data_IF_446071049596
#
_entry.id   IF_446071049596
#
_cell.length_a   1.000
_cell.length_b   1.000
_cell.length_c   1.000
_cell.angle_alpha   90.00
_cell.angle_beta   90.00
_cell.angle_gamma   90.00
#
_symmetry.space_group_name_H-M   'P 1'
#
loop_
_entity.id
_entity.type
_entity.pdbx_description
1 polymer ?
2 water ?
#
# COMPACT_ATOMS: atom_id res chain seq x y z
N UNK A 1 9.15 -10.91 -16.61
CA UNK A 1 7.81 -10.64 -16.09
C UNK A 1 7.85 -9.92 -14.75
N UNK A 2 7.10 -8.82 -14.62
CA UNK A 2 6.99 -8.11 -13.35
C UNK A 2 6.06 -8.89 -12.42
N UNK A 3 6.45 -9.00 -11.15
CA UNK A 3 5.58 -9.56 -10.12
C UNK A 3 5.65 -8.68 -8.88
N UNK A 4 4.48 -8.31 -8.36
CA UNK A 4 4.35 -7.56 -7.11
C UNK A 4 3.71 -8.54 -6.11
N UNK A 5 4.50 -9.06 -5.18
CA UNK A 5 4.03 -10.11 -4.28
C UNK A 5 3.74 -9.50 -2.91
N UNK A 6 2.46 -9.52 -2.53
CA UNK A 6 2.03 -8.97 -1.24
C UNK A 6 2.06 -10.02 -0.14
N UNK A 7 2.26 -9.55 1.08
CA UNK A 7 2.18 -10.38 2.27
C UNK A 7 1.91 -9.50 3.48
N UNK A 8 1.46 -10.14 4.57
CA UNK A 8 1.34 -9.47 5.85
C UNK A 8 -0.02 -8.95 6.28
N UNK A 9 -1.09 -9.30 5.59
CA UNK A 9 -2.42 -8.85 5.96
C UNK A 9 -3.11 -9.78 6.95
N UNK A 10 -4.44 -9.71 6.97
CA UNK A 10 -5.25 -10.62 7.75
C UNK A 10 -6.10 -9.88 8.76
N UNK A 11 -6.44 -10.58 9.83
CA UNK A 11 -7.40 -10.08 10.81
C UNK A 11 -6.67 -9.48 11.99
N UNK A 12 -7.23 -8.38 12.50
CA UNK A 12 -6.62 -7.66 13.62
C UNK A 12 -7.76 -7.03 14.42
N UNK A 13 -7.54 -6.84 15.71
CA UNK A 13 -8.53 -6.18 16.53
C UNK A 13 -8.39 -4.67 16.40
N UNK A 14 -9.49 -3.97 16.67
CA UNK A 14 -9.48 -2.51 16.70
C UNK A 14 -8.37 -2.01 17.62
N UNK A 15 -7.58 -1.05 17.11
CA UNK A 15 -6.44 -0.54 17.82
C UNK A 15 -5.14 -1.22 17.50
N UNK A 16 -5.18 -2.33 16.75
CA UNK A 16 -3.99 -3.10 16.48
C UNK A 16 -3.15 -2.54 15.36
N UNK A 17 -2.09 -3.29 15.05
CA UNK A 17 -1.10 -2.91 14.05
C UNK A 17 -0.90 -4.04 13.06
N UNK A 18 -0.52 -3.67 11.85
CA UNK A 18 -0.12 -4.62 10.81
C UNK A 18 0.94 -3.94 9.96
N UNK A 19 1.82 -4.73 9.36
CA UNK A 19 2.75 -4.23 8.35
C UNK A 19 2.59 -5.06 7.09
N UNK A 20 2.15 -4.42 6.02
CA UNK A 20 2.04 -5.10 4.73
C UNK A 20 3.36 -4.95 4.00
N UNK A 21 3.70 -5.98 3.23
CA UNK A 21 4.91 -5.99 2.43
C UNK A 21 4.54 -6.21 0.97
N UNK A 22 5.28 -5.56 0.06
CA UNK A 22 5.11 -5.81 -1.37
C UNK A 22 6.49 -5.92 -1.98
N UNK A 23 6.84 -7.12 -2.44
CA UNK A 23 8.14 -7.38 -3.03
C UNK A 23 8.02 -7.27 -4.55
N UNK A 24 8.80 -6.38 -5.14
CA UNK A 24 8.81 -6.15 -6.57
C UNK A 24 9.92 -6.97 -7.21
N UNK A 25 9.58 -7.79 -8.20
CA UNK A 25 10.58 -8.57 -8.93
C UNK A 25 10.35 -8.40 -10.43
N UNK A 26 11.42 -8.63 -11.20
CA UNK A 26 11.34 -8.52 -12.64
C UNK A 26 11.14 -7.10 -13.14
N UNK A 27 11.51 -6.11 -12.35
CA UNK A 27 11.26 -4.73 -12.76
C UNK A 27 12.21 -4.36 -13.90
N UNK A 28 11.70 -3.85 -15.01
CA UNK A 28 12.55 -3.57 -16.19
C UNK A 28 13.05 -2.13 -16.29
N UNK A 29 12.75 -1.26 -15.32
CA UNK A 29 13.04 0.15 -15.46
C UNK A 29 14.02 0.62 -14.39
N UNK A 30 14.67 1.76 -14.67
CA UNK A 30 15.59 2.39 -13.75
C UNK A 30 14.89 3.25 -12.72
N UNK A 31 13.59 3.44 -12.86
CA UNK A 31 12.82 4.28 -11.95
C UNK A 31 11.52 3.58 -11.64
N UNK A 32 10.87 4.01 -10.57
CA UNK A 32 9.54 3.52 -10.24
C UNK A 32 8.89 4.47 -9.26
N UNK A 33 7.57 4.38 -9.19
CA UNK A 33 6.87 4.73 -7.96
C UNK A 33 6.00 3.54 -7.59
N UNK A 34 5.80 3.36 -6.28
CA UNK A 34 5.02 2.26 -5.73
C UNK A 34 3.94 2.86 -4.84
N UNK A 35 2.71 2.37 -4.98
CA UNK A 35 1.61 2.78 -4.12
C UNK A 35 1.02 1.59 -3.40
N UNK A 36 0.41 1.89 -2.26
CA UNK A 36 -0.61 1.03 -1.68
C UNK A 36 -1.96 1.69 -1.92
N UNK A 37 -2.88 0.95 -2.53
CA UNK A 37 -4.28 1.32 -2.69
C UNK A 37 -5.11 0.43 -1.78
N UNK A 38 -6.36 0.83 -1.55
CA UNK A 38 -7.27 -0.06 -0.85
C UNK A 38 -8.67 0.10 -1.41
N UNK A 39 -9.47 -0.96 -1.27
CA UNK A 39 -10.87 -0.93 -1.67
C UNK A 39 -11.69 -1.47 -0.51
N UNK A 40 -12.39 -0.57 0.17
CA UNK A 40 -13.24 -0.95 1.29
C UNK A 40 -14.59 -1.43 0.76
N UNK A 41 -15.33 -2.19 1.57
CA UNK A 41 -16.61 -2.75 1.10
C UNK A 41 -17.55 -1.68 0.56
N UNK A 42 -18.04 -1.91 -0.65
CA UNK A 42 -18.95 -0.99 -1.32
C UNK A 42 -18.37 0.34 -1.72
N UNK A 43 -17.07 0.55 -1.56
CA UNK A 43 -16.45 1.83 -1.89
C UNK A 43 -15.52 1.67 -3.08
N UNK A 44 -15.21 2.78 -3.72
CA UNK A 44 -14.25 2.74 -4.81
C UNK A 44 -12.83 2.65 -4.28
N UNK A 45 -11.95 2.08 -5.10
CA UNK A 45 -10.54 1.95 -4.76
C UNK A 45 -9.93 3.35 -4.59
N UNK A 46 -9.14 3.51 -3.54
CA UNK A 46 -8.53 4.80 -3.24
C UNK A 46 -7.07 4.61 -2.86
N UNK A 47 -6.27 5.60 -3.19
CA UNK A 47 -4.86 5.59 -2.81
C UNK A 47 -4.72 5.75 -1.30
N UNK A 48 -3.83 4.96 -0.72
CA UNK A 48 -3.43 5.10 0.67
C UNK A 48 -2.10 5.84 0.80
N UNK A 49 -1.07 5.37 0.08
CA UNK A 49 0.28 5.86 0.28
C UNK A 49 1.07 5.65 -0.99
N UNK A 50 2.12 6.48 -1.16
CA UNK A 50 2.99 6.38 -2.31
C UNK A 50 4.42 6.68 -1.95
N UNK A 51 5.35 6.11 -2.72
CA UNK A 51 6.78 6.31 -2.53
C UNK A 51 7.41 6.08 -3.90
N UNK A 52 8.62 6.60 -4.09
CA UNK A 52 9.25 6.39 -5.39
C UNK A 52 10.74 6.16 -5.25
N UNK A 53 11.39 5.89 -6.39
CA UNK A 53 12.84 5.71 -6.41
C UNK A 53 13.60 6.99 -6.08
N UNK A 54 12.91 8.15 -6.08
CA UNK A 54 13.56 9.41 -5.78
C UNK A 54 12.88 10.20 -4.67
N UNK A 55 11.65 9.87 -4.28
CA UNK A 55 10.92 10.66 -3.31
C UNK A 55 10.53 9.79 -2.12
N UNK A 56 10.63 10.37 -0.93
CA UNK A 56 10.24 9.69 0.30
C UNK A 56 8.74 9.48 0.33
N UNK A 57 8.32 8.57 1.22
CA UNK A 57 6.92 8.18 1.23
C UNK A 57 6.00 9.28 1.75
N UNK A 58 4.79 9.29 1.17
CA UNK A 58 3.70 10.19 1.57
C UNK A 58 2.43 9.36 1.75
N UNK A 59 1.54 9.89 2.58
CA UNK A 59 0.22 9.29 2.81
C UNK A 59 -0.81 10.17 2.11
N UNK A 60 -1.59 9.57 1.22
CA UNK A 60 -2.66 10.30 0.53
C UNK A 60 -3.93 10.38 1.37
N UNK A 61 -4.26 9.30 2.07
CA UNK A 61 -5.59 9.15 2.67
C UNK A 61 -5.65 9.89 3.99
N UNK A 62 -6.74 10.63 4.20
CA UNK A 62 -6.94 11.27 5.49
C UNK A 62 -7.04 10.20 6.57
N UNK A 63 -6.27 10.39 7.63
CA UNK A 63 -6.12 9.36 8.64
C UNK A 63 -5.88 10.01 10.00
N UNK A 64 -4.61 10.18 10.36
CA UNK A 64 -4.11 10.87 11.53
C UNK A 64 -2.62 10.60 11.57
N UNK A 65 -1.82 11.59 11.98
CA UNK A 65 -0.37 11.43 11.98
C UNK A 65 0.05 10.15 12.71
N UNK A 66 0.47 9.14 11.94
CA UNK A 66 0.92 7.88 12.51
C UNK A 66 0.06 6.68 12.16
N UNK A 67 -1.13 6.88 11.57
CA UNK A 67 -1.95 5.73 11.22
C UNK A 67 -1.29 4.88 10.14
N UNK A 68 -0.71 5.52 9.12
CA UNK A 68 -0.03 4.81 8.06
C UNK A 68 1.37 5.41 7.86
N UNK A 69 2.33 4.54 7.56
CA UNK A 69 3.70 4.95 7.22
C UNK A 69 4.16 4.04 6.10
N UNK A 70 4.64 4.62 5.02
CA UNK A 70 5.17 3.85 3.91
C UNK A 70 6.69 4.00 3.89
N UNK A 71 7.37 2.89 3.65
CA UNK A 71 8.82 2.86 3.59
C UNK A 71 9.23 1.80 2.60
N UNK A 72 10.53 1.72 2.33
CA UNK A 72 11.00 0.69 1.43
C UNK A 72 12.39 0.25 1.83
N UNK A 73 12.70 -0.97 1.41
CA UNK A 73 14.04 -1.53 1.52
C UNK A 73 14.53 -1.69 0.09
N UNK A 74 15.47 -0.83 -0.31
CA UNK A 74 15.89 -0.81 -1.71
C UNK A 74 16.61 -2.10 -2.09
N UNK A 75 17.44 -2.64 -1.21
CA UNK A 75 18.17 -3.87 -1.53
C UNK A 75 17.24 -5.06 -1.71
N UNK A 76 16.13 -5.10 -0.97
CA UNK A 76 15.15 -6.16 -1.10
C UNK A 76 14.04 -5.84 -2.09
N UNK A 77 14.08 -4.68 -2.73
CA UNK A 77 13.06 -4.26 -3.70
C UNK A 77 11.65 -4.39 -3.11
N UNK A 78 11.51 -4.01 -1.85
CA UNK A 78 10.27 -4.22 -1.12
C UNK A 78 9.75 -2.92 -0.52
N UNK A 79 8.45 -2.69 -0.65
CA UNK A 79 7.80 -1.52 -0.08
C UNK A 79 6.88 -1.99 1.04
N UNK A 80 6.81 -1.20 2.11
CA UNK A 80 6.06 -1.60 3.30
C UNK A 80 4.99 -0.56 3.61
N UNK A 81 3.87 -1.04 4.14
CA UNK A 81 2.83 -0.17 4.68
C UNK A 81 2.66 -0.52 6.15
N UNK A 82 3.20 0.31 7.03
CA UNK A 82 3.00 0.13 8.45
C UNK A 82 1.67 0.76 8.85
N UNK A 83 0.82 -0.02 9.50
CA UNK A 83 -0.50 0.44 9.93
C UNK A 83 -0.59 0.33 11.43
N UNK A 84 -1.04 1.41 12.08
CA UNK A 84 -1.15 1.46 13.52
C UNK A 84 -2.52 2.00 13.89
N UNK A 85 -2.96 1.67 15.10
CA UNK A 85 -4.21 2.17 15.66
C UNK A 85 -5.37 1.94 14.70
N UNK A 86 -5.43 0.72 14.15
CA UNK A 86 -6.39 0.40 13.10
C UNK A 86 -7.82 0.46 13.61
N UNK A 87 -8.72 0.85 12.72
CA UNK A 87 -10.12 1.03 13.01
C UNK A 87 -10.96 0.15 12.08
N UNK A 88 -12.20 -0.17 12.46
CA UNK A 88 -13.04 -0.98 11.57
C UNK A 88 -13.09 -0.49 10.14
N UNK A 89 -13.13 0.83 9.93
CA UNK A 89 -13.20 1.42 8.59
C UNK A 89 -11.89 1.31 7.81
N UNK A 90 -10.87 0.70 8.39
CA UNK A 90 -9.67 0.35 7.65
C UNK A 90 -9.76 -1.04 7.05
N UNK A 91 -10.88 -1.75 7.27
CA UNK A 91 -11.12 -3.01 6.61
C UNK A 91 -11.24 -2.79 5.10
N UNK A 92 -10.49 -3.58 4.34
CA UNK A 92 -10.43 -3.37 2.89
C UNK A 92 -9.51 -4.44 2.32
N UNK A 93 -9.58 -4.60 1.00
CA UNK A 93 -8.53 -5.29 0.26
C UNK A 93 -7.48 -4.25 -0.09
N UNK A 94 -6.25 -4.49 0.33
CA UNK A 94 -5.14 -3.58 0.07
C UNK A 94 -4.33 -4.08 -1.12
N UNK A 95 -3.99 -3.18 -2.05
CA UNK A 95 -3.28 -3.54 -3.27
C UNK A 95 -1.98 -2.78 -3.41
N UNK A 96 -0.93 -3.49 -3.78
CA UNK A 96 0.32 -2.87 -4.19
C UNK A 96 0.23 -2.54 -5.67
N UNK A 97 0.83 -1.42 -6.07
CA UNK A 97 0.81 -1.03 -7.47
C UNK A 97 2.13 -0.35 -7.82
N UNK A 98 2.55 -0.49 -9.07
CA UNK A 98 3.82 0.07 -9.50
C UNK A 98 3.69 0.68 -10.90
N UNK A 99 4.56 1.67 -11.16
CA UNK A 99 4.63 2.29 -12.48
C UNK A 99 6.04 2.86 -12.62
N UNK A 100 6.41 3.17 -13.87
CA UNK A 100 7.76 3.68 -14.16
C UNK A 100 7.96 5.10 -13.64
N UNK A 101 6.95 5.96 -13.81
CA UNK A 101 7.07 7.38 -13.47
C UNK A 101 7.34 7.53 -11.98
N UNK A 102 8.36 8.32 -11.64
CA UNK A 102 8.81 8.43 -10.26
C UNK A 102 8.20 9.61 -9.50
N UNK A 103 7.29 10.36 -10.11
CA UNK A 103 6.48 11.29 -9.32
C UNK A 103 5.46 10.49 -8.49
N UNK A 104 4.77 11.19 -7.60
CA UNK A 104 3.78 10.53 -6.75
C UNK A 104 2.38 10.79 -7.30
N UNK A 105 1.61 9.72 -7.51
CA UNK A 105 0.27 9.81 -8.08
C UNK A 105 -0.71 9.01 -7.23
N UNK A 106 -1.91 9.58 -7.03
CA UNK A 106 -2.99 8.91 -6.33
C UNK A 106 -3.97 8.21 -7.27
N UNK A 107 -3.73 8.29 -8.58
CA UNK A 107 -4.71 7.82 -9.56
C UNK A 107 -4.40 6.37 -9.94
N UNK A 108 -5.36 5.47 -9.70
CA UNK A 108 -5.16 4.07 -10.05
C UNK A 108 -4.89 3.90 -11.53
N UNK A 109 -5.47 4.76 -12.39
CA UNK A 109 -5.27 4.64 -13.83
C UNK A 109 -3.82 4.82 -14.25
N UNK A 110 -3.00 5.43 -13.41
CA UNK A 110 -1.59 5.65 -13.73
C UNK A 110 -0.71 4.43 -13.50
N UNK A 111 -1.24 3.36 -12.91
CA UNK A 111 -0.43 2.20 -12.52
C UNK A 111 -0.76 1.00 -13.39
N UNK A 112 0.26 0.44 -14.05
CA UNK A 112 0.08 -0.67 -14.98
C UNK A 112 0.41 -2.03 -14.37
N UNK A 113 0.89 -2.07 -13.13
CA UNK A 113 1.26 -3.31 -12.47
C UNK A 113 0.62 -3.35 -11.11
N UNK A 114 0.03 -4.49 -10.76
CA UNK A 114 -0.75 -4.64 -9.54
C UNK A 114 -0.44 -5.96 -8.86
N UNK A 115 -0.41 -5.92 -7.53
CA UNK A 115 -0.39 -7.12 -6.73
C UNK A 115 -1.75 -7.78 -6.69
N UNK A 116 -1.80 -8.93 -6.03
CA UNK A 116 -2.98 -9.78 -5.99
C UNK A 116 -4.10 -9.23 -5.11
N UNK A 117 -3.79 -8.35 -4.16
CA UNK A 117 -4.77 -7.89 -3.18
C UNK A 117 -4.66 -8.68 -1.90
N UNK A 118 -4.60 -7.98 -0.77
CA UNK A 118 -4.45 -8.59 0.54
C UNK A 118 -5.60 -8.11 1.42
N UNK A 119 -6.40 -9.04 1.94
CA UNK A 119 -7.51 -8.67 2.82
C UNK A 119 -6.99 -8.26 4.18
N UNK A 120 -7.51 -7.14 4.69
CA UNK A 120 -7.28 -6.71 6.06
C UNK A 120 -8.64 -6.51 6.69
N UNK A 121 -8.92 -7.21 7.78
CA UNK A 121 -10.20 -7.10 8.47
C UNK A 121 -9.95 -6.64 9.91
N UNK A 122 -10.50 -5.50 10.26
CA UNK A 122 -10.33 -4.93 11.59
C UNK A 122 -11.63 -5.13 12.35
N UNK A 123 -11.59 -5.95 13.39
CA UNK A 123 -12.78 -6.24 14.15
C UNK A 123 -13.16 -5.02 14.99
N UNK A 124 -14.42 -5.00 15.43
CA UNK A 124 -14.91 -3.93 16.27
C UNK A 124 -14.69 -4.24 17.75
N UNK A 125 -14.68 -3.18 18.55
CA UNK A 125 -14.60 -3.31 20.00
C UNK A 125 -16.00 -3.40 20.57
N UNK A 126 -16.12 -4.04 21.72
CA UNK A 126 -17.42 -4.27 22.34
C UNK A 126 -18.08 -2.93 22.67
N UNK A 127 -19.40 -2.90 22.53
CA UNK A 127 -20.21 -1.71 22.83
C UNK A 127 -21.69 -2.04 22.82
#
# INVERSE_FOLDING_TARGET
>A
QVQLQESGGGSVEAGGSLRLSCARSGWPYSTYSMNWFRQAPGKEREAVAGISSTMSGIIFAESKAGQFTISQDNAKNTVYLQMNNLKPEDTAIYYCAARRDYSLSSSSDDFDYWGQGTQVTVSSAAAYPYDVPDYGSHHHHHH
#
